data_IF_353418077868
#
_entry.id   IF_353418077868
#
_cell.length_a   1.000
_cell.length_b   1.000
_cell.length_c   1.000
_cell.angle_alpha   90.00
_cell.angle_beta   90.00
_cell.angle_gamma   90.00
#
_symmetry.space_group_name_H-M   'P 1'
#
loop_
_entity.id
_entity.type
_entity.pdbx_description
1 polymer ?
#
# COMPACT_ATOMS: atom_id res chain seq x y z
N UNK A 1 -12.01 10.44 -1.28
CA UNK A 1 -11.70 10.63 -0.64
C UNK A 1 -10.67 9.29 0.09
N UNK A 2 -9.65 10.47 0.46
CA UNK A 2 -8.45 9.02 1.39
C UNK A 2 -8.73 9.13 2.69
N UNK A 3 -7.88 8.13 3.04
CA UNK A 3 -8.38 7.66 4.61
C UNK A 3 -7.63 6.24 4.75
N UNK A 4 -6.74 6.40 5.82
CA UNK A 4 -5.81 5.80 6.17
C UNK A 4 -6.59 4.40 6.99
N UNK A 5 -6.26 3.12 6.09
CA UNK A 5 -7.22 2.15 6.80
C UNK A 5 -6.14 1.38 7.65
N UNK A 6 -5.04 1.25 7.40
CA UNK A 6 -4.02 0.14 8.13
C UNK A 6 -2.52 0.98 8.50
N UNK A 7 -1.56 1.02 9.65
CA UNK A 7 -0.62 1.06 9.47
C UNK A 7 0.41 0.16 10.14
N UNK A 8 1.40 -0.69 9.52
CA UNK A 8 2.03 -1.94 9.47
C UNK A 8 3.56 -1.47 9.71
N UNK A 9 3.94 -2.21 10.80
CA UNK A 9 5.92 -2.16 10.79
C UNK A 9 6.11 -3.52 9.91
N UNK A 10 6.89 -3.32 9.14
CA UNK A 10 7.04 -4.73 8.19
C UNK A 10 8.73 -5.12 8.12
N UNK A 11 9.22 -5.68 8.59
CA UNK A 11 11.30 -5.67 8.03
C UNK A 11 11.98 -4.73 8.48
N UNK A 12 11.25 -3.50 9.26
CA UNK A 12 12.17 -2.29 9.48
C UNK A 12 11.58 -0.95 8.70
N UNK A 13 10.13 -1.67 8.24
CA UNK A 13 9.81 -0.43 7.01
C UNK A 13 8.38 -0.07 7.50
N UNK A 14 8.17 1.44 7.65
CA UNK A 14 6.70 1.62 7.88
C UNK A 14 5.76 1.95 6.61
N UNK A 15 4.15 0.95 6.77
CA UNK A 15 3.70 0.80 5.68
C UNK A 15 2.63 0.85 5.81
N UNK A 16 2.05 2.38 5.17
CA UNK A 16 0.43 2.34 5.16
C UNK A 16 -0.39 2.42 4.03
N UNK A 17 -1.23 1.40 4.33
CA UNK A 17 -3.04 1.45 3.63
C UNK A 17 -3.41 2.59 3.56
N UNK A 18 -3.84 3.09 2.31
CA UNK A 18 -4.65 4.03 2.19
C UNK A 18 -5.76 3.62 1.22
N UNK A 19 -7.20 3.92 1.68
CA UNK A 19 -8.44 3.55 1.14
C UNK A 19 -8.37 5.55 0.35
N UNK A 20 -8.44 4.81 -0.93
CA UNK A 20 -9.04 5.72 -2.19
C UNK A 20 -10.23 5.41 -3.02
N UNK A 21 -11.30 6.31 -1.86
CA UNK A 21 -12.72 6.14 -2.81
C UNK A 21 -12.74 6.88 -3.95
N UNK A 22 -12.70 6.45 -4.83
CA UNK A 22 -12.71 6.99 -6.74
C UNK A 22 -14.03 6.41 -7.19
N UNK A 23 -15.26 7.27 -7.94
CA UNK A 23 -16.06 7.34 -8.29
C UNK A 23 -16.61 5.92 -9.16
N UNK A 24 -15.72 4.98 -10.01
CA UNK A 24 -15.91 3.85 -9.89
C UNK A 24 -15.61 2.50 -9.20
N UNK A 25 -15.49 2.97 -7.84
CA UNK A 25 -14.72 1.93 -6.66
C UNK A 25 -14.04 2.77 -5.67
N UNK A 26 -13.53 1.44 -4.87
CA UNK A 26 -12.53 1.62 -3.59
C UNK A 26 -11.16 1.00 -4.15
N UNK A 27 -10.41 1.95 -3.81
CA UNK A 27 -9.25 1.40 -4.34
C UNK A 27 -8.00 1.35 -3.00
N UNK A 28 -6.77 0.71 -2.52
CA UNK A 28 -6.10 0.48 -1.75
C UNK A 28 -4.61 0.96 -2.44
N UNK A 29 -4.20 2.21 -1.57
CA UNK A 29 -2.34 2.48 -1.94
C UNK A 29 -1.52 2.23 -1.05
N UNK A 30 -0.79 1.82 -1.31
CA UNK A 30 0.48 1.40 -0.46
C UNK A 30 1.57 2.08 -0.35
N UNK A 31 2.12 2.30 0.93
CA UNK A 31 2.91 3.85 1.33
C UNK A 31 4.13 3.30 1.89
N UNK A 32 5.36 2.91 1.39
CA UNK A 32 6.36 2.39 2.30
C UNK A 32 7.04 3.36 2.40
N UNK A 33 7.36 3.80 3.87
CA UNK A 33 8.59 4.49 4.03
C UNK A 33 8.28 6.02 3.63
N UNK A 34 7.06 6.25 2.87
CA UNK A 34 6.79 7.90 2.84
C UNK A 34 6.51 7.49 0.96
N UNK A 35 7.00 6.34 0.61
CA UNK A 35 6.89 6.38 -1.00
C UNK A 35 5.81 5.60 -1.17
N UNK A 36 5.16 5.91 -2.29
CA UNK A 36 3.92 5.06 -3.23
C UNK A 36 4.85 4.04 -4.13
N UNK A 37 3.96 2.61 -3.08
CA UNK A 37 4.40 1.22 -3.48
C UNK A 37 4.23 1.06 -5.26
N UNK A 38 3.01 1.61 -5.42
CA UNK A 38 2.32 1.66 -7.00
C UNK A 38 1.65 2.73 -7.38
N UNK A 39 2.30 3.19 -8.59
CA UNK A 39 1.75 4.48 -8.79
C UNK A 39 0.84 4.29 -10.20
N UNK A 40 0.83 3.11 -10.04
CA UNK A 40 -0.04 2.67 -11.61
C UNK A 40 -1.24 2.12 -11.78
N UNK A 41 -2.15 1.32 -10.46
CA UNK A 41 -3.33 0.60 -10.13
C UNK A 41 -3.13 1.05 -8.52
N UNK A 42 -4.00 1.36 -8.46
CA UNK A 42 -4.16 1.18 -6.71
C UNK A 42 -5.17 -0.33 -6.44
N UNK A 43 -4.69 -1.30 -5.66
CA UNK A 43 -5.20 -2.90 -5.46
C UNK A 43 -6.79 -2.51 -5.09
N UNK A 44 -7.36 -3.91 -5.82
CA UNK A 44 -8.47 -4.10 -5.09
C UNK A 44 -8.69 -4.13 -4.06
N UNK A 45 -7.83 -5.09 -2.90
CA UNK A 45 -7.65 -5.10 -1.82
C UNK A 45 -7.04 -4.64 -0.69
N UNK A 46 -7.04 -5.00 0.82
CA UNK A 46 -5.77 -4.91 1.29
C UNK A 46 -4.86 -5.54 0.99
N UNK A 47 -3.61 -6.03 1.17
CA UNK A 47 -2.77 -6.31 0.64
C UNK A 47 -2.36 -6.94 2.72
N UNK A 48 -2.29 -8.50 2.49
CA UNK A 48 -1.18 -9.24 3.34
C UNK A 48 0.23 -8.71 3.94
N UNK A 49 1.12 -8.96 4.94
CA UNK A 49 1.74 -8.87 5.26
C UNK A 49 3.33 -9.54 4.18
N UNK A 50 3.16 -10.77 3.72
CA UNK A 50 3.88 -11.32 3.12
C UNK A 50 3.66 -10.86 1.32
N UNK A 51 2.30 -10.59 1.02
CA UNK A 51 2.16 -9.88 -0.51
C UNK A 51 3.07 -8.44 -0.16
N UNK A 52 2.45 -7.45 0.76
CA UNK A 52 3.77 -6.24 1.21
C UNK A 52 5.33 -6.77 1.06
N UNK A 53 5.59 -7.95 1.43
CA UNK A 53 7.08 -8.40 1.43
C UNK A 53 7.62 -8.27 0.29
N UNK A 54 6.46 -8.87 -0.58
CA UNK A 54 6.51 -9.36 -2.07
C UNK A 54 6.91 -8.62 -2.97
N UNK A 55 5.79 -7.33 -2.97
CA UNK A 55 6.08 -6.08 -3.67
C UNK A 55 7.31 -5.38 -3.06
N UNK A 56 7.44 -5.28 -2.26
CA UNK A 56 9.02 -4.23 -1.73
C UNK A 56 9.68 -4.57 -2.26
N UNK A 57 10.65 -6.30 -2.82
CA UNK A 57 11.40 -6.86 -3.02
C UNK A 57 11.05 -7.20 -4.85
N UNK A 58 9.41 -6.83 -4.87
CA UNK A 58 9.92 -6.78 -6.47
C UNK A 58 10.26 -5.29 -7.36
N UNK A 59 9.91 -4.48 -6.54
CA UNK A 59 9.94 -2.87 -6.67
C UNK A 59 11.26 -2.48 -5.86
N UNK A 60 12.10 -3.24 -5.54
CA UNK A 60 12.88 -2.34 -4.63
C UNK A 60 13.15 -1.38 -4.06
N UNK A 61 11.99 -1.13 -3.04
CA UNK A 61 11.18 -0.42 -2.44
C UNK A 61 12.81 -0.79 -0.63
N UNK A 62 12.67 0.36 -0.21
CA UNK A 62 13.73 0.67 0.77
C UNK A 62 12.85 -0.96 1.58
#
# INVERSE_FOLDING_TARGET
MEHLVAERHIDGHRVLVVEECQDEGTGFLLIVDGVLADEAEPLDRIPSDEEIRTLMRGRRLP
#
